data_IF_295721865438
#
_entry.id   IF_295721865438
#
_cell.length_a   1.000
_cell.length_b   1.000
_cell.length_c   1.000
_cell.angle_alpha   90.00
_cell.angle_beta   90.00
_cell.angle_gamma   90.00
#
_symmetry.space_group_name_H-M   'P 1'
#
loop_
_entity.id
_entity.type
_entity.pdbx_description
1 polymer ?
#
# COMPACT_ATOMS: atom_id res chain seq x y z
N UNK A 1 4.86 -8.38 -3.02
CA UNK A 1 3.88 -7.27 -2.83
C UNK A 1 2.83 -8.18 -1.67
N UNK A 2 2.90 -6.92 -0.22
CA UNK A 2 1.57 -7.56 0.43
C UNK A 2 0.79 -6.42 0.70
N UNK A 3 -0.79 -6.91 0.92
CA UNK A 3 -1.57 -5.57 0.28
C UNK A 3 -2.66 -6.25 1.88
N UNK A 4 -3.34 -5.16 2.65
CA UNK A 4 -4.66 -5.93 3.35
C UNK A 4 -5.20 -4.36 3.06
N UNK A 5 -6.68 -4.33 2.65
CA UNK A 5 -7.73 -3.55 2.58
C UNK A 5 -8.94 -4.46 2.68
N UNK A 6 -9.98 -3.52 3.44
CA UNK A 6 -11.24 -4.35 3.69
C UNK A 6 -11.92 -3.15 2.96
N UNK A 7 -12.96 -3.09 2.26
CA UNK A 7 -14.13 -2.00 1.47
C UNK A 7 -15.45 -2.94 1.92
N UNK A 8 -15.76 -2.34 3.02
CA UNK A 8 -17.48 -2.67 2.60
C UNK A 8 -18.33 -1.00 2.55
N UNK A 9 -19.54 -1.57 1.47
CA UNK A 9 -20.30 -0.55 1.07
C UNK A 9 -21.71 -0.93 1.93
N UNK A 10 -22.46 -0.30 2.41
CA UNK A 10 -23.52 0.70 2.35
C UNK A 10 -23.71 1.71 1.80
N UNK A 11 -24.84 1.77 1.34
CA UNK A 11 -25.10 3.02 0.84
C UNK A 11 -25.42 4.25 1.99
N UNK A 12 -23.86 4.87 1.46
CA UNK A 12 -23.45 6.40 2.64
C UNK A 12 -22.96 6.01 3.57
N UNK A 13 -22.23 5.20 4.14
CA UNK A 13 -21.49 4.99 5.17
C UNK A 13 -20.18 4.50 5.46
N UNK A 14 -19.47 4.87 3.98
CA UNK A 14 -18.38 4.82 4.38
C UNK A 14 -17.07 5.99 4.25
N UNK A 15 -15.79 5.79 4.84
CA UNK A 15 -15.39 7.08 5.10
C UNK A 15 -14.80 7.32 3.37
N UNK A 16 -14.14 8.83 3.57
CA UNK A 16 -13.95 9.36 2.22
C UNK A 16 -11.99 9.59 2.39
N UNK A 17 -11.72 9.50 1.23
CA UNK A 17 -10.01 9.53 0.94
C UNK A 17 -9.80 10.96 0.70
N UNK A 18 -8.63 11.06 1.61
CA UNK A 18 -7.75 12.48 0.98
C UNK A 18 -6.75 12.26 0.73
N UNK A 19 -6.06 12.94 -0.34
CA UNK A 19 -4.12 12.63 -0.61
C UNK A 19 -3.44 13.41 0.29
N UNK A 20 -2.45 13.13 0.85
CA UNK A 20 -1.85 14.64 1.02
C UNK A 20 0.02 14.29 0.47
N UNK A 21 1.09 15.50 0.42
CA UNK A 21 2.25 14.70 0.16
C UNK A 21 2.85 14.20 1.25
N UNK A 22 3.54 13.00 0.29
CA UNK A 22 4.13 12.05 1.31
C UNK A 22 5.25 12.78 2.07
N UNK A 23 4.85 12.29 3.36
CA UNK A 23 5.57 13.33 4.61
C UNK A 23 5.87 12.02 5.66
N UNK A 24 7.13 12.33 6.37
CA UNK A 24 8.30 10.89 6.77
C UNK A 24 7.46 11.35 8.04
N UNK A 25 6.95 9.98 8.89
CA UNK A 25 5.92 10.36 10.34
C UNK A 25 7.43 9.94 11.10
N UNK A 26 7.88 8.67 10.63
CA UNK A 26 8.79 7.79 11.14
C UNK A 26 10.37 7.54 10.72
N UNK A 27 11.26 7.65 11.58
CA UNK A 27 12.79 7.21 11.13
C UNK A 27 13.09 6.99 11.89
N UNK A 28 13.19 5.66 12.38
CA UNK A 28 13.69 4.73 14.03
C UNK A 28 15.43 4.59 13.84
N UNK A 29 16.31 5.09 12.24
CA UNK A 29 17.89 4.52 12.92
C UNK A 29 18.03 6.18 13.42
N UNK A 30 19.62 5.95 14.34
CA UNK A 30 19.90 4.46 14.60
C UNK A 30 18.92 3.10 15.38
N UNK A 31 17.51 4.09 16.42
CA UNK A 31 17.19 3.43 17.10
C UNK A 31 15.75 2.41 16.63
N UNK A 32 16.69 1.20 16.31
CA UNK A 32 16.27 -0.19 15.56
C UNK A 32 14.55 -0.05 17.09
N UNK A 33 13.48 -1.04 15.97
CA UNK A 33 12.41 -1.47 17.13
C UNK A 33 12.92 -2.54 17.43
N UNK A 34 13.17 -2.91 18.87
CA UNK A 34 13.55 -4.58 19.18
C UNK A 34 12.55 -5.48 19.00
N UNK A 35 13.24 -6.94 18.74
CA UNK A 35 12.36 -7.87 18.68
C UNK A 35 11.33 -8.04 19.77
N UNK A 36 10.01 -8.24 19.17
CA UNK A 36 9.07 -8.93 20.10
C UNK A 36 8.56 -7.57 21.39
N UNK A 37 9.01 -6.42 20.68
CA UNK A 37 8.08 -4.91 21.49
C UNK A 37 7.67 -4.30 20.37
N UNK A 38 6.85 -3.17 20.72
CA UNK A 38 5.71 -2.42 19.80
C UNK A 38 6.02 -1.13 20.71
N UNK A 39 5.96 0.10 19.41
CA UNK A 39 6.01 1.09 19.60
C UNK A 39 4.86 1.89 18.98
N UNK A 40 4.26 2.86 20.07
CA UNK A 40 3.47 3.75 19.12
C UNK A 40 3.66 4.76 18.25
N UNK A 41 3.13 5.78 17.71
CA UNK A 41 3.44 6.71 16.48
C UNK A 41 2.18 7.23 16.33
N UNK A 42 1.92 8.59 16.70
CA UNK A 42 1.06 9.69 16.40
C UNK A 42 0.71 9.91 14.78
N UNK A 43 0.01 9.67 14.56
CA UNK A 43 -0.52 9.84 12.76
C UNK A 43 -1.41 10.77 12.69
N UNK A 44 -2.40 11.24 13.59
CA UNK A 44 -3.10 12.25 13.67
C UNK A 44 -2.45 13.75 13.94
N UNK A 45 -3.51 15.31 13.33
CA UNK A 45 -2.58 16.48 13.45
C UNK A 45 -1.00 16.35 12.91
N UNK A 46 -0.38 15.54 12.34
CA UNK A 46 0.72 15.34 11.83
C UNK A 46 1.04 15.29 10.79
N UNK A 47 2.02 15.51 9.36
CA UNK A 47 1.99 15.09 7.94
C UNK A 47 1.10 15.45 7.22
N UNK A 48 0.31 16.16 7.24
CA UNK A 48 -0.99 16.76 6.64
C UNK A 48 -2.21 16.21 7.39
N UNK A 49 -2.20 15.04 8.07
CA UNK A 49 -3.34 14.47 8.95
C UNK A 49 -3.98 15.29 9.92
N UNK A 50 -5.49 15.80 9.67
CA UNK A 50 -6.05 16.36 10.52
C UNK A 50 -6.56 15.25 11.73
N UNK A 51 -6.95 15.85 13.10
CA UNK A 51 -6.95 15.48 14.24
C UNK A 51 -8.37 14.36 14.13
N UNK A 52 -9.36 14.61 13.14
CA UNK A 52 -10.60 13.82 12.88
C UNK A 52 -10.52 12.66 12.18
N UNK A 53 -9.48 12.62 11.61
CA UNK A 53 -8.92 10.97 10.74
C UNK A 53 -9.28 10.19 11.47
N UNK A 54 -9.97 9.00 10.42
CA UNK A 54 -10.14 7.89 10.96
C UNK A 54 -9.37 6.70 10.83
N UNK A 55 -8.86 6.70 9.76
CA UNK A 55 -7.45 5.81 8.96
C UNK A 55 -6.38 6.81 8.37
N UNK A 56 -5.55 6.35 8.32
CA UNK A 56 -4.66 6.40 7.28
C UNK A 56 -4.10 5.60 6.67
N UNK A 57 -3.33 6.10 5.08
CA UNK A 57 -2.38 4.72 4.26
C UNK A 57 -1.53 5.41 4.46
N UNK A 58 -0.08 4.41 4.94
CA UNK A 58 0.97 4.84 5.09
C UNK A 58 1.97 3.59 4.20
N UNK A 59 3.04 4.28 4.07
CA UNK A 59 4.22 3.49 3.25
C UNK A 59 5.34 3.10 4.72
N UNK A 60 5.25 1.68 4.74
CA UNK A 60 5.93 1.18 6.01
C UNK A 60 6.97 -0.09 5.79
N UNK A 61 8.28 0.65 6.30
CA UNK A 61 9.06 0.39 5.45
C UNK A 61 10.35 -0.37 6.74
N UNK A 62 10.51 -1.92 6.83
CA UNK A 62 11.70 -2.46 7.71
C UNK A 62 12.92 -2.35 6.58
N UNK A 63 13.54 -1.56 7.28
CA UNK A 63 15.21 -1.54 6.72
C UNK A 63 15.98 -1.84 7.74
N UNK A 64 17.30 -2.74 7.01
CA UNK A 64 18.55 -2.92 7.73
C UNK A 64 17.93 -4.16 8.53
N UNK A 65 17.38 -5.03 8.13
CA UNK A 65 16.50 -5.93 9.19
C UNK A 65 17.80 -7.34 9.47
N UNK A 66 18.64 -7.27 11.01
CA UNK A 66 19.58 -8.52 11.00
C UNK A 66 18.86 -9.74 10.74
N UNK A 67 17.74 -10.22 11.10
CA UNK A 67 17.12 -11.57 10.94
C UNK A 67 15.85 -10.93 10.38
N UNK A 68 15.74 -12.15 9.52
CA UNK A 68 14.21 -12.38 8.85
C UNK A 68 12.97 -12.02 9.60
N UNK A 69 11.75 -11.75 9.68
CA UNK A 69 11.10 -11.17 10.83
C UNK A 69 9.46 -10.83 10.07
N UNK A 70 8.60 -9.91 11.06
CA UNK A 70 7.45 -9.70 10.29
C UNK A 70 7.30 -8.35 10.78
N UNK A 71 6.70 -6.82 10.28
CA UNK A 71 5.77 -6.13 11.04
C UNK A 71 4.40 -6.25 11.37
N UNK A 72 3.86 -5.71 12.37
CA UNK A 72 2.14 -5.77 12.39
C UNK A 72 1.71 -4.44 12.79
N UNK A 73 1.33 -3.43 12.36
CA UNK A 73 0.34 -2.00 11.81
C UNK A 73 -0.35 -2.30 12.79
N UNK A 74 -0.98 -1.44 13.88
CA UNK A 74 -2.30 -1.78 14.19
C UNK A 74 -3.25 -0.74 15.05
N UNK A 75 -4.45 0.00 15.27
CA UNK A 75 -4.86 0.67 15.83
C UNK A 75 -4.26 0.62 17.29
N UNK A 76 -3.61 1.81 17.47
CA UNK A 76 -3.13 1.52 19.18
C UNK A 76 -4.66 1.71 20.28
N UNK A 77 -3.76 0.61 21.16
CA UNK A 77 -5.12 0.18 22.40
C UNK A 77 -5.90 -1.08 21.82
N UNK A 78 -5.52 -1.47 20.58
CA UNK A 78 -6.31 -2.49 20.33
C UNK A 78 -5.17 -3.84 20.42
N UNK A 79 -5.55 -5.44 20.59
CA UNK A 79 -5.09 -6.06 21.08
C UNK A 79 -3.90 -6.99 19.64
N UNK A 80 -2.83 -7.83 19.96
CA UNK A 80 -1.44 -7.43 18.61
C UNK A 80 -2.49 -8.33 17.68
N UNK A 81 -2.41 -8.18 16.46
CA UNK A 81 -3.07 -9.02 15.68
C UNK A 81 -2.58 -10.18 14.97
N UNK A 82 -3.20 -11.07 14.70
CA UNK A 82 -1.83 -12.23 14.21
C UNK A 82 -1.49 -11.97 12.47
N UNK A 83 -2.06 -11.16 12.06
CA UNK A 83 -1.86 -10.86 11.13
C UNK A 83 -0.59 -9.91 10.49
N UNK A 84 0.27 -10.33 9.82
CA UNK A 84 1.58 -9.30 9.31
C UNK A 84 1.08 -7.91 8.52
N UNK A 85 1.61 -6.90 8.62
CA UNK A 85 1.57 -5.36 7.91
C UNK A 85 2.63 -6.01 6.82
N UNK A 86 3.87 -6.41 6.72
CA UNK A 86 4.55 -6.83 5.76
C UNK A 86 5.91 -7.77 6.47
N UNK A 87 6.48 -8.83 5.97
CA UNK A 87 7.55 -9.92 6.07
C UNK A 87 8.52 -9.41 5.57
N UNK A 88 9.99 -9.30 6.15
CA UNK A 88 11.03 -9.18 5.93
C UNK A 88 12.35 -10.40 6.22
N UNK A 89 13.23 -10.16 5.19
CA UNK A 89 14.03 -11.59 5.23
C UNK A 89 15.64 -10.70 6.23
N UNK A 90 16.43 -11.20 6.26
CA UNK A 90 17.49 -11.17 7.10
C UNK A 90 18.69 -9.81 5.76
N UNK A 91 19.12 -8.67 6.16
CA UNK A 91 19.56 -7.51 5.20
C UNK A 91 18.63 -7.07 3.84
N UNK A 92 17.33 -7.47 4.23
CA UNK A 92 16.38 -6.73 3.04
C UNK A 92 15.66 -5.81 3.53
N UNK A 93 15.55 -4.90 2.74
CA UNK A 93 14.77 -3.38 2.75
C UNK A 93 13.50 -3.85 2.10
N UNK A 94 12.55 -3.94 2.71
CA UNK A 94 11.36 -4.24 2.94
C UNK A 94 10.14 -3.17 2.78
N UNK A 95 9.65 -1.94 1.88
CA UNK A 95 8.32 -1.61 1.85
C UNK A 95 7.13 -1.97 2.06
N UNK A 96 5.62 -1.89 2.25
CA UNK A 96 4.86 -2.09 2.41
C UNK A 96 3.73 -1.27 2.56
N UNK A 97 2.94 -0.93 1.41
CA UNK A 97 1.65 0.04 1.39
C UNK A 97 0.42 -0.37 2.66
N UNK A 98 0.48 0.26 3.47
CA UNK A 98 -0.48 -0.37 5.18
C UNK A 98 -1.64 0.52 5.08
N UNK A 99 -2.59 0.34 4.82
CA UNK A 99 -4.47 1.14 5.70
C UNK A 99 -3.98 0.51 6.84
N UNK A 100 -4.49 1.67 7.74
CA UNK A 100 -4.67 1.14 9.41
C UNK A 100 -5.74 2.22 9.94
N UNK A 101 -6.62 1.59 10.40
CA UNK A 101 -7.46 2.75 11.52
C UNK A 101 -6.51 3.32 12.51
N UNK A 102 -7.40 4.63 12.81
CA UNK A 102 -6.43 5.74 14.41
C UNK A 102 -7.09 4.53 15.09
N UNK A 103 -6.09 4.66 16.28
CA UNK A 103 -6.47 3.76 17.19
C UNK A 103 -6.49 4.92 18.82
N UNK A 104 -6.48 4.73 19.93
CA UNK A 104 -6.65 5.41 21.12
C UNK A 104 -5.43 7.09 20.91
N UNK A 105 -5.64 7.78 21.56
CA UNK A 105 -4.76 9.22 20.99
C UNK A 105 -4.24 9.68 20.07
N UNK A 106 -4.88 9.52 19.01
CA UNK A 106 -4.58 9.75 17.13
C UNK A 106 -3.41 8.70 16.97
N UNK A 107 -3.35 7.46 17.28
CA UNK A 107 -1.61 6.35 17.29
C UNK A 107 -2.42 5.51 17.05
N UNK A 108 -1.24 4.97 16.24
CA UNK A 108 -1.24 3.75 15.96
C UNK A 108 -0.10 2.55 16.29
N UNK A 109 -0.36 1.60 16.57
CA UNK A 109 1.01 0.41 17.13
C UNK A 109 1.55 -0.10 16.11
N UNK A 110 3.05 -0.44 15.73
CA UNK A 110 4.16 -1.19 15.07
C UNK A 110 4.51 -2.42 16.12
N UNK A 111 4.14 -2.98 15.83
CA UNK A 111 4.94 -4.33 16.33
C UNK A 111 5.84 -4.88 15.76
N UNK A 112 7.30 -5.19 15.98
CA UNK A 112 8.28 -5.75 15.48
C UNK A 112 8.54 -7.43 15.93
N UNK A 113 8.70 -8.09 15.47
CA UNK A 113 9.00 -9.81 15.11
C UNK A 113 10.41 -10.17 15.65
N UNK A 114 10.98 -9.30 14.90
CA UNK A 114 12.61 -9.36 14.73
C UNK A 114 13.11 -7.76 14.90
N UNK A 115 14.22 -7.23 15.74
CA UNK A 115 14.60 -5.83 15.58
C UNK A 115 15.02 -5.56 14.17
N UNK A 116 14.14 -4.48 14.04
CA UNK A 116 14.55 -3.76 12.70
C UNK A 116 14.40 -2.43 13.19
N UNK A 117 14.99 -1.41 11.89
CA UNK A 117 14.86 0.05 11.76
C UNK A 117 13.45 0.02 10.80
N UNK A 118 12.54 0.84 11.30
CA UNK A 118 11.38 1.20 10.69
C UNK A 118 11.11 2.70 10.24
N UNK A 119 10.71 3.08 9.21
CA UNK A 119 10.43 3.69 8.76
C UNK A 119 8.92 4.27 8.32
N UNK A 120 8.12 5.54 8.51
CA UNK A 120 6.82 5.85 7.84
C UNK A 120 6.55 6.51 7.35
N UNK A 121 5.94 7.00 6.40
CA UNK A 121 4.92 7.87 5.35
C UNK A 121 4.39 7.63 5.40
N UNK A 122 3.35 9.12 5.31
CA UNK A 122 2.29 9.14 5.24
C UNK A 122 1.40 9.19 4.04
N UNK A 123 0.44 8.94 3.13
CA UNK A 123 0.38 9.08 2.03
C UNK A 123 -0.74 10.14 1.88
N UNK A 124 -1.93 8.89 2.81
CA UNK A 124 -3.19 10.17 2.59
C UNK A 124 -4.18 9.38 3.79
N UNK A 125 -5.19 9.79 4.48
CA UNK A 125 -5.88 9.87 5.45
C UNK A 125 -7.95 9.14 4.97
N UNK A 126 -8.32 9.21 5.96
CA UNK A 126 -10.23 8.78 5.53
C UNK A 126 -10.49 9.86 6.85
N UNK A 127 -11.82 9.81 6.54
CA UNK A 127 -12.30 11.01 7.37
C UNK A 127 -14.01 10.44 7.44
N UNK A 128 -14.80 10.88 8.53
CA UNK A 128 -16.47 10.44 8.16
C UNK A 128 -17.12 11.81 7.61
N UNK A 129 -16.50 11.59 6.05
CA UNK A 129 -17.17 12.70 5.57
C UNK A 129 -18.18 12.43 3.97
N UNK A 130 -19.49 12.08 4.27
CA UNK A 130 -20.25 11.50 3.23
C UNK A 130 -20.21 12.06 2.07
N UNK A 131 -19.03 12.85 1.35
CA UNK A 131 -19.37 13.54 0.34
C UNK A 131 -18.30 13.58 -0.64
N UNK A 132 -16.89 13.29 -0.30
CA UNK A 132 -15.73 13.40 -0.90
C UNK A 132 -14.97 11.68 -1.27
N UNK A 133 -14.12 11.47 -2.36
CA UNK A 133 -12.96 10.87 -2.75
C UNK A 133 -13.09 9.36 -2.66
N UNK A 134 -13.94 8.48 -3.20
CA UNK A 134 -14.46 6.64 -2.73
C UNK A 134 -13.43 6.22 -3.66
N UNK A 135 -13.24 5.00 -3.53
CA UNK A 135 -12.61 3.79 -4.46
C UNK A 135 -13.52 3.34 -5.27
N UNK A 136 -12.59 3.25 -6.62
CA UNK A 136 -13.50 2.18 -7.70
C UNK A 136 -12.31 1.95 -8.08
N UNK A 137 -12.30 0.18 -7.84
CA UNK A 137 -11.43 -0.79 -8.52
C UNK A 137 -12.13 -0.70 -10.14
N UNK A 138 -10.60 -1.39 -10.79
CA UNK A 138 -10.39 -1.28 -11.91
C UNK A 138 -10.11 -2.84 -12.34
N UNK A 139 -9.69 -3.53 -13.34
CA UNK A 139 -9.44 -4.61 -13.80
C UNK A 139 -7.77 -4.14 -13.89
N UNK A 140 -7.37 -4.90 -13.19
CA UNK A 140 -5.66 -4.87 -13.37
C UNK A 140 -5.01 -4.89 -14.29
N UNK A 141 -4.26 -3.73 -14.92
CA UNK A 141 -3.84 -3.16 -16.23
C UNK A 141 -2.92 -3.38 -16.11
N UNK A 142 -1.57 -3.27 -17.01
CA UNK A 142 -0.64 -2.95 -17.15
C UNK A 142 -0.34 -1.78 -18.05
N UNK A 143 0.20 -0.89 -17.62
CA UNK A 143 0.20 0.39 -18.14
C UNK A 143 1.45 1.30 -18.81
N UNK A 144 2.42 0.10 -17.94
CA UNK A 144 3.79 0.52 -18.21
C UNK A 144 4.34 -0.25 -18.35
N UNK A 145 5.77 -0.73 -18.66
CA UNK A 145 6.52 -1.58 -18.99
C UNK A 145 8.01 -1.15 -19.62
N UNK A 146 9.14 -0.72 -19.03
CA UNK A 146 10.49 -0.19 -19.71
C UNK A 146 11.36 -0.65 -18.50
N UNK A 147 12.73 -0.35 -19.29
CA UNK A 147 14.06 -0.04 -18.48
C UNK A 147 14.46 1.35 -17.94
N UNK A 148 14.35 1.76 -16.72
CA UNK A 148 14.60 2.95 -15.76
C UNK A 148 16.21 2.71 -15.68
N UNK A 149 16.35 3.65 -16.43
CA UNK A 149 18.23 4.24 -16.30
C UNK A 149 18.43 4.95 -14.75
N UNK A 150 19.38 4.22 -14.57
CA UNK A 150 20.02 5.10 -12.83
C UNK A 150 19.86 6.83 -12.53
N UNK A 151 19.69 7.37 -11.68
CA UNK A 151 19.11 8.19 -10.85
C UNK A 151 18.54 9.07 -12.21
N UNK A 152 17.23 8.40 -12.60
CA UNK A 152 16.77 9.60 -13.80
C UNK A 152 15.25 8.71 -13.47
N UNK A 153 14.35 10.36 -13.75
CA UNK A 153 12.59 10.30 -13.92
C UNK A 153 12.16 10.21 -15.00
N UNK A 154 11.12 9.44 -14.99
CA UNK A 154 10.20 9.16 -16.01
C UNK A 154 8.92 9.73 -15.75
N UNK A 155 8.40 9.93 -16.57
CA UNK A 155 6.49 10.29 -16.67
C UNK A 155 5.81 9.23 -16.79
N UNK A 156 4.89 8.70 -16.48
CA UNK A 156 3.76 7.97 -16.63
C UNK A 156 2.74 8.79 -16.88
N UNK A 157 1.60 8.50 -18.10
CA UNK A 157 0.04 9.03 -18.30
C UNK A 157 -0.42 7.98 -16.79
N UNK A 158 -1.28 8.39 -16.43
CA UNK A 158 -2.33 7.29 -15.55
C UNK A 158 -3.79 7.75 -15.51
N UNK A 159 -4.26 9.45 -15.93
CA UNK A 159 -5.37 9.54 -16.20
C UNK A 159 -5.95 9.04 -17.75
N UNK A 160 -6.82 7.99 -18.34
CA UNK A 160 -7.21 7.89 -18.85
C UNK A 160 -6.59 6.81 -19.63
N UNK A 161 -5.84 6.10 -18.84
CA UNK A 161 -5.48 4.89 -19.02
C UNK A 161 -5.49 3.89 -17.56
N UNK A 162 -5.68 2.11 -18.06
CA UNK A 162 -6.06 1.18 -17.62
C UNK A 162 -7.43 1.17 -16.76
N UNK A 163 -8.66 1.96 -17.58
CA UNK A 163 -9.18 1.83 -16.84
C UNK A 163 -9.62 3.23 -15.92
N UNK A 164 -8.66 3.91 -15.34
CA UNK A 164 -8.95 4.77 -14.94
C UNK A 164 -9.16 6.04 -15.79
N UNK A 165 -10.33 6.97 -15.58
CA UNK A 165 -10.69 8.25 -16.35
C UNK A 165 -9.97 9.38 -16.82
N UNK A 166 -10.00 9.60 -17.96
CA UNK A 166 -9.37 11.01 -18.48
C UNK A 166 -9.59 12.35 -17.19
N UNK A 167 -8.64 12.91 -17.11
CA UNK A 167 -8.60 14.15 -16.32
C UNK A 167 -9.30 15.16 -17.17
N UNK A 168 -10.78 15.73 -16.83
CA UNK A 168 -11.67 16.55 -16.92
C UNK A 168 -12.21 16.96 -15.56
N UNK A 169 -13.09 18.03 -15.62
CA UNK A 169 -13.89 18.80 -14.72
C UNK A 169 -15.31 17.91 -14.41
N UNK A 170 -15.65 16.70 -14.75
CA UNK A 170 -16.60 16.04 -14.86
C UNK A 170 -15.91 14.85 -14.31
N UNK A 171 -14.40 14.24 -13.75
CA UNK A 171 -13.84 13.56 -14.20
C UNK A 171 -13.54 13.00 -12.92
N UNK A 172 -12.72 14.26 -12.32
CA UNK A 172 -12.61 14.35 -11.11
C UNK A 172 -11.87 13.49 -10.13
N UNK A 173 -10.67 12.50 -10.59
CA UNK A 173 -9.99 11.52 -10.05
C UNK A 173 -8.92 12.35 -9.23
N UNK A 174 -9.02 12.01 -7.89
CA UNK A 174 -8.05 12.51 -6.83
C UNK A 174 -6.92 12.14 -6.75
N UNK A 175 -6.77 10.18 -6.91
CA UNK A 175 -5.73 9.98 -6.68
C UNK A 175 -5.56 8.55 -7.89
N UNK A 176 -4.58 8.09 -8.14
CA UNK A 176 -4.46 6.71 -9.01
C UNK A 176 -4.49 5.54 -7.76
N UNK A 177 -4.67 4.53 -7.93
CA UNK A 177 -3.86 3.58 -7.65
C UNK A 177 -3.06 2.52 -8.36
N UNK A 178 -1.83 2.43 -7.93
CA UNK A 178 -1.38 1.71 -8.85
C UNK A 178 -0.27 0.54 -8.28
N UNK A 179 -0.13 -0.21 -9.09
CA UNK A 179 1.12 -1.43 -8.53
C UNK A 179 2.31 -0.80 -9.46
N UNK A 180 3.35 -0.60 -8.64
CA UNK A 180 4.16 -0.34 -8.75
C UNK A 180 5.94 -1.11 -8.86
N UNK A 181 6.32 -2.07 -9.89
CA UNK A 181 7.43 -2.73 -9.48
C UNK A 181 8.52 -1.88 -9.77
N UNK A 182 9.54 -2.80 -9.39
CA UNK A 182 10.81 -2.78 -9.63
C UNK A 182 11.56 -3.87 -10.16
N UNK A 183 11.46 -4.54 -11.19
CA UNK A 183 11.88 -5.63 -11.73
C UNK A 183 13.18 -5.66 -12.20
N UNK A 184 13.77 -6.71 -11.72
CA UNK A 184 15.32 -7.49 -12.51
C UNK A 184 16.13 -6.13 -12.02
N UNK A 185 16.23 -5.76 -10.68
CA UNK A 185 17.28 -4.36 -10.75
C UNK A 185 19.00 -4.97 -10.58
N UNK A 186 19.52 -4.39 -11.11
CA UNK A 186 20.68 -5.11 -11.44
C UNK A 186 21.77 -4.32 -9.98
N UNK A 187 21.09 -3.55 -8.77
CA UNK A 187 21.71 -3.13 -7.97
C UNK A 187 20.64 -2.68 -7.07
N UNK A 188 21.02 -2.25 -5.34
CA UNK A 188 19.44 -2.09 -4.95
C UNK A 188 19.64 -0.22 -4.82
N UNK A 189 18.08 -0.59 -4.52
CA UNK A 189 17.61 0.82 -4.54
C UNK A 189 15.94 1.22 -3.94
N UNK A 190 15.89 2.37 -4.46
CA UNK A 190 14.62 2.36 -4.41
C UNK A 190 13.92 3.20 -5.93
N UNK A 191 12.70 3.33 -5.81
CA UNK A 191 10.97 4.31 -6.62
C UNK A 191 10.79 5.05 -5.83
N UNK A 192 10.79 6.19 -6.13
CA UNK A 192 9.79 7.50 -5.71
C UNK A 192 8.68 7.47 -6.68
N UNK A 193 7.63 7.98 -6.06
CA UNK A 193 6.51 8.03 -6.87
C UNK A 193 5.45 9.36 -6.44
N UNK A 194 5.51 10.12 -7.63
CA UNK A 194 4.58 11.69 -6.93
C UNK A 194 3.75 12.30 -8.13
N UNK A 195 2.96 12.98 -7.91
CA UNK A 195 2.60 13.83 -8.98
C UNK A 195 3.21 14.93 -9.71
N UNK A 196 3.42 14.67 -11.19
CA UNK A 196 4.57 15.50 -12.12
C UNK A 196 3.98 16.79 -12.22
N UNK A 197 5.25 17.32 -12.11
CA UNK A 197 4.85 19.15 -11.97
C UNK A 197 5.08 19.63 -10.42
N UNK A 198 4.79 18.29 -9.28
CA UNK A 198 5.10 18.73 -8.29
C UNK A 198 6.88 18.36 -7.25
N UNK A 199 7.19 18.87 -6.32
CA UNK A 199 8.77 18.74 -6.09
C UNK A 199 8.74 17.00 -5.68
N UNK A 200 9.68 16.81 -6.19
CA UNK A 200 10.12 15.26 -5.72
C UNK A 200 10.13 15.22 -4.20
N UNK A 201 9.22 13.46 -3.66
CA UNK A 201 9.41 13.95 -1.87
C UNK A 201 10.78 12.87 -2.05
N UNK A 202 11.02 13.10 -0.63
CA UNK A 202 12.26 12.10 0.35
C UNK A 202 11.36 10.99 1.05
N UNK A 203 10.49 9.96 0.87
CA UNK A 203 9.78 9.61 0.63
C UNK A 203 9.57 7.95 -0.32
N UNK A 204 10.75 7.10 -0.04
CA UNK A 204 10.24 5.91 -1.02
C UNK A 204 9.38 5.18 -0.99
N UNK A 205 8.33 5.07 -2.27
CA UNK A 205 7.62 3.91 -2.56
C UNK A 205 7.59 3.22 -2.63
N UNK A 206 9.40 2.65 -3.31
CA UNK A 206 9.58 0.65 -3.31
C UNK A 206 10.80 1.11 -3.00
N UNK A 207 11.12 -0.23 -2.32
CA UNK A 207 12.99 -0.56 -1.94
C UNK A 207 13.55 -2.21 -2.40
N UNK A 208 13.94 -2.07 -3.31
CA UNK A 208 14.53 -3.17 -4.28
C UNK A 208 16.12 -3.39 -3.61
N UNK A 209 16.82 -4.66 -3.56
CA UNK A 209 17.69 -5.39 -3.56
C UNK A 209 18.61 -5.87 -4.90
N UNK A 210 19.73 -5.79 -4.98
CA UNK A 210 20.32 -6.50 -6.63
C UNK A 210 19.57 -8.19 -6.41
N UNK A 211 19.04 -8.19 -7.53
CA UNK A 211 18.57 -9.42 -8.19
C UNK A 211 17.10 -9.60 -7.46
N UNK A 212 16.55 -9.25 -6.67
CA UNK A 212 15.04 -9.45 -5.65
C UNK A 212 14.40 -7.96 -5.84
N UNK A 213 13.45 -8.72 -7.31
CA UNK A 213 12.60 -7.42 -7.84
C UNK A 213 11.39 -7.02 -6.67
N UNK A 214 11.02 -5.69 -6.77
CA UNK A 214 9.53 -5.98 -5.66
C UNK A 214 8.67 -5.08 -6.57
N UNK A 215 7.67 -5.37 -6.17
CA UNK A 215 6.32 -4.51 -6.11
C UNK A 215 5.45 -3.96 -5.13
N UNK A 216 5.35 -2.53 -4.83
CA UNK A 216 4.86 -1.87 -3.91
C UNK A 216 3.18 -0.98 -4.38
N UNK A 217 2.27 -1.42 -4.01
CA UNK A 217 1.11 -0.42 -4.15
C UNK A 217 1.61 1.57 -3.75
N UNK A 218 1.26 2.50 -4.78
CA UNK A 218 1.26 3.30 -4.59
C UNK A 218 -0.38 4.07 -4.97
N UNK A 219 -0.71 5.28 -3.77
CA UNK A 219 -1.93 5.75 -4.08
C UNK A 219 -1.09 7.37 -3.97
N UNK A 220 -1.66 7.73 -5.31
CA UNK A 220 -0.79 9.26 -6.23
C UNK A 220 -1.73 9.50 -6.62
N UNK A 221 -1.83 11.13 -6.76
CA UNK A 221 -2.62 12.22 -7.48
C UNK A 221 -1.98 12.17 -8.65
N UNK A 222 -2.94 12.29 -9.85
CA UNK A 222 -2.36 12.39 -11.02
C UNK A 222 -1.70 14.48 -10.84
N UNK A 223 -0.36 14.45 -11.33
CA UNK A 223 -0.10 15.79 -11.67
C UNK A 223 -0.70 16.41 -12.89
N UNK A 224 0.56 17.14 -13.65
CA UNK A 224 0.24 17.56 -14.73
C UNK A 224 -0.06 16.81 -15.92
N UNK A 225 -0.83 17.08 -16.55
CA UNK A 225 -1.17 16.07 -18.01
C UNK A 225 -1.92 14.88 -17.59
N UNK A 226 -2.33 14.60 -16.12
CA UNK A 226 -2.64 13.79 -15.43
C UNK A 226 -1.46 12.14 -15.20
N UNK A 227 -0.18 12.98 -15.20
CA UNK A 227 0.59 12.12 -15.00
C UNK A 227 0.96 11.90 -13.60
N UNK A 228 2.15 10.80 -13.49
CA UNK A 228 2.85 10.42 -12.36
C UNK A 228 4.24 10.64 -12.64
N UNK A 229 5.29 11.41 -11.47
CA UNK A 229 6.90 11.02 -12.02
C UNK A 229 6.74 9.90 -11.21
N UNK A 230 8.15 9.49 -12.06
CA UNK A 230 8.84 7.83 -11.13
C UNK A 230 10.50 8.23 -11.05
N UNK A 231 10.93 8.02 -10.29
CA UNK A 231 12.30 8.49 -9.99
C UNK A 231 13.12 7.23 -9.24
N UNK A 232 13.99 6.62 -10.11
CA UNK A 232 15.19 5.68 -10.25
C UNK A 232 16.20 5.92 -9.07
N UNK A 233 16.39 5.72 -7.96
CA UNK A 233 17.15 5.87 -6.66
C UNK A 233 18.71 5.44 -6.69
N UNK A 234 18.53 4.34 -7.72
CA UNK A 234 19.52 3.63 -7.76
C UNK A 234 20.64 4.08 -8.59
N UNK A 235 21.72 3.39 -8.26
CA UNK A 235 23.05 3.72 -9.21
C UNK A 235 22.99 2.63 -10.64
N UNK A 236 21.92 1.44 -10.77
CA UNK A 236 21.76 0.41 -11.86
C UNK A 236 20.17 0.44 -12.44
N UNK A 237 20.40 0.34 -13.43
CA UNK A 237 19.01 0.00 -14.44
C UNK A 237 17.69 -0.68 -13.81
N UNK A 238 17.18 -1.02 -13.34
CA UNK A 238 15.45 -1.37 -13.19
C UNK A 238 14.93 -1.40 -14.14
N UNK A 239 13.58 -2.30 -14.24
CA UNK A 239 12.76 -2.27 -15.39
C UNK A 239 11.54 -2.24 -14.52
N UNK A 240 11.39 -1.29 -14.71
CA UNK A 240 10.19 -0.43 -13.90
C UNK A 240 8.56 -0.78 -14.74
N UNK A 241 7.87 -1.38 -13.67
CA UNK A 241 5.92 -2.17 -14.28
C UNK A 241 4.85 -0.97 -13.63
N UNK A 242 4.38 -0.79 -14.30
CA UNK A 242 3.05 0.09 -13.46
C UNK A 242 1.71 -0.27 -13.80
N UNK A 243 0.93 -1.11 -13.27
CA UNK A 243 -0.51 -1.47 -13.18
C UNK A 243 -1.50 -0.44 -12.53
N UNK A 244 -2.50 -0.38 -13.35
CA UNK A 244 -3.77 -0.17 -12.42
C UNK A 244 -4.46 -0.61 -11.24
N UNK A 245 -5.20 -0.39 -10.39
CA UNK A 245 -5.69 -1.51 -9.49
C UNK A 245 -7.03 -0.87 -9.12
N UNK A 246 -7.17 0.62 -9.30
CA UNK A 246 -8.01 1.36 -8.88
C UNK A 246 -8.12 2.94 -9.18
N UNK A 247 -9.04 4.01 -8.81
CA UNK A 247 -8.70 4.90 -8.53
C UNK A 247 -9.83 5.66 -7.57
N UNK A 248 -9.23 7.03 -6.86
CA UNK A 248 -10.43 7.80 -6.14
C UNK A 248 -11.41 8.90 -6.90
N UNK A 249 -12.37 9.21 -6.71
CA UNK A 249 -13.15 10.34 -7.03
C UNK A 249 -14.45 10.23 -6.47
N UNK A 250 -15.36 11.19 -7.01
CA UNK A 250 -16.59 11.76 -6.42
C UNK A 250 -17.58 10.57 -6.66
N UNK A 251 -18.44 9.92 -5.92
CA UNK A 251 -19.17 8.52 -6.35
C UNK A 251 -18.83 7.56 -6.44
N UNK A 252 -17.84 7.62 -5.81
CA UNK A 252 -16.89 5.89 -6.02
C UNK A 252 -17.66 4.97 -4.38
N UNK A 253 -16.42 3.67 -4.03
CA UNK A 253 -16.66 3.68 -2.80
C UNK A 253 -16.47 3.91 -1.36
N UNK A 254 -17.40 3.68 -0.45
CA UNK A 254 -16.38 4.17 0.90
C UNK A 254 -15.85 2.85 1.42
N UNK A 255 -14.80 3.73 2.27
CA UNK A 255 -13.25 2.75 2.83
C UNK A 255 -13.94 2.43 4.37
N UNK A 256 -14.21 1.03 4.60
CA UNK A 256 -14.54 0.57 6.09
C UNK A 256 -13.14 0.24 7.01
N UNK A 257 -12.46 0.78 7.67
CA UNK A 257 -11.57 0.42 8.22
C UNK A 257 -11.88 -0.80 9.15
N UNK A 258 -10.75 -1.95 9.23
CA UNK A 258 -11.02 -2.74 10.55
C UNK A 258 -9.49 -3.12 10.97
N UNK A 259 -9.43 -4.06 12.02
CA UNK A 259 -8.45 -4.46 12.79
C UNK A 259 -7.96 -5.38 11.67
N UNK A 260 -6.43 -5.66 11.16
CA UNK A 260 -6.24 -6.83 10.69
C UNK A 260 -7.05 -8.34 10.62
N UNK A 261 -7.16 -8.95 10.33
CA UNK A 261 -7.87 -10.24 10.83
C UNK A 261 -7.38 -11.38 9.26
N UNK A 262 -6.87 -12.37 9.46
CA UNK A 262 -6.40 -14.14 8.75
C UNK A 262 -7.13 -14.12 7.85
N UNK A 263 -8.17 -14.15 6.70
CA UNK A 263 -9.01 -14.65 6.02
C UNK A 263 -8.35 -16.51 5.67
N UNK A 264 -6.92 -16.28 4.60
CA UNK A 264 -6.50 -17.56 4.11
C UNK A 264 -5.21 -17.93 4.76
N UNK A 265 -4.70 -18.79 5.19
CA UNK A 265 -3.18 -19.33 5.56
C UNK A 265 -3.43 -20.90 4.96
N UNK A 266 -2.76 -20.94 3.76
CA UNK A 266 -2.53 -22.12 3.11
C UNK A 266 -1.55 -23.00 3.95
N UNK A 267 -0.64 -22.68 4.68
CA UNK A 267 0.12 -23.24 5.91
C UNK A 267 -1.03 -24.33 6.47
N UNK A 268 -2.33 -24.14 6.99
CA UNK A 268 -2.89 -24.94 7.20
C UNK A 268 -3.49 -26.30 5.96
N UNK A 269 -2.85 -26.18 5.00
CA UNK A 269 -3.22 -26.88 3.79
C UNK A 269 -2.09 -27.35 3.27
N UNK A 270 -2.08 -27.61 1.68
CA UNK A 270 -1.31 -27.41 0.68
C UNK A 270 -0.37 -25.77 0.26
N UNK A 271 0.16 -26.21 -0.34
CA UNK A 271 1.21 -24.58 -0.84
C UNK A 271 0.01 -24.81 -2.12
N UNK A 272 0.35 -23.59 -2.57
CA UNK A 272 -0.14 -22.84 -3.68
C UNK A 272 0.86 -23.35 -4.74
N UNK A 273 0.82 -24.57 -5.83
CA UNK A 273 1.43 -25.12 -6.87
C UNK A 273 1.87 -24.01 -7.93
N UNK A 274 3.00 -24.40 -8.66
CA UNK A 274 3.45 -23.17 -9.74
C UNK A 274 2.06 -23.49 -10.40
N UNK A 275 2.21 -22.47 -11.00
CA UNK A 275 1.43 -21.71 -12.21
C UNK A 275 -0.46 -22.27 -11.98
N UNK A 276 -0.70 -22.25 -10.54
CA UNK A 276 -1.99 -22.38 -9.94
C UNK A 276 -2.23 -21.17 -9.03
N UNK A 277 -3.38 -20.91 -8.60
CA UNK A 277 -4.02 -20.07 -7.94
C UNK A 277 -4.71 -20.91 -6.67
N UNK A 278 -5.33 -20.35 -5.75
CA UNK A 278 -6.50 -20.42 -4.54
C UNK A 278 -7.68 -19.26 -4.30
N UNK A 279 -8.42 -19.88 -4.16
CA UNK A 279 -10.03 -19.12 -4.33
C UNK A 279 -10.48 -19.27 -3.07
N UNK A 280 -10.55 -18.00 -2.08
CA UNK A 280 -11.08 -17.76 -1.04
C UNK A 280 -12.49 -16.80 -0.45
N UNK A 281 -13.47 -17.56 -0.17
CA UNK A 281 -14.63 -16.51 0.04
C UNK A 281 -13.99 -15.46 1.06
N UNK A 282 -14.72 -14.01 0.86
CA UNK A 282 -13.70 -13.36 1.64
C UNK A 282 -15.08 -12.95 2.50
N UNK A 283 -16.35 -12.35 2.06
CA UNK A 283 -17.69 -12.21 2.87
C UNK A 283 -17.87 -13.10 3.95
N UNK A 284 -18.66 -12.11 4.72
CA UNK A 284 -19.06 -13.49 6.34
C UNK A 284 -17.60 -14.07 6.69
N UNK A 285 -16.43 -13.46 6.21
CA UNK A 285 -15.02 -13.73 7.65
C UNK A 285 -14.75 -12.83 7.98
N UNK A 286 -14.00 -12.96 9.18
CA UNK A 286 -12.77 -11.86 10.05
C UNK A 286 -13.73 -10.33 10.35
N UNK A 287 -14.77 -10.31 10.23
CA UNK A 287 -15.41 -9.21 10.47
C UNK A 287 -15.78 -8.96 9.20
N UNK A 288 -15.62 -8.84 8.21
CA UNK A 288 -16.39 -8.67 6.16
C UNK A 288 -17.99 -8.94 6.78
N UNK A 289 -18.56 -7.85 6.46
CA UNK A 289 -19.90 -8.69 6.27
C UNK A 289 -20.49 -9.55 5.12
N UNK A 290 -21.38 -10.60 5.27
CA UNK A 290 -21.99 -11.20 4.43
C UNK A 290 -23.19 -10.38 3.47
N UNK A 291 -22.47 -9.52 3.00
CA UNK A 291 -23.30 -8.75 2.38
C UNK A 291 -22.89 -8.18 0.62
N UNK A 292 -23.74 -8.57 -0.23
CA UNK A 292 -23.36 -7.75 -1.46
C UNK A 292 -23.14 -6.20 -1.53
N UNK A 293 -23.11 -5.29 -0.79
CA UNK A 293 -22.94 -3.95 -0.50
C UNK A 293 -20.95 -4.35 -0.35
N UNK A 294 -20.40 -5.26 0.11
CA UNK A 294 -19.18 -5.52 -0.30
C UNK A 294 -18.62 -5.74 -1.23
N UNK A 295 -18.06 -4.61 -2.04
CA UNK A 295 -17.73 -5.02 -3.67
C UNK A 295 -16.27 -5.14 -4.04
N UNK A 296 -15.51 -4.85 -2.88
CA UNK A 296 -13.85 -5.03 -3.06
C UNK A 296 -13.62 -5.01 -1.25
N UNK A 297 -12.48 -5.68 -1.34
CA UNK A 297 -11.32 -6.11 -0.27
C UNK A 297 -10.24 -5.16 -0.24
N UNK A 298 -9.41 -4.41 0.49
CA UNK A 298 -7.59 -4.92 -0.03
C UNK A 298 -7.36 -6.11 1.09
N UNK A 299 -6.74 -6.84 1.01
CA UNK A 299 -5.75 -8.02 1.15
C UNK A 299 -4.28 -7.67 1.51
N UNK A 300 -4.24 -8.09 2.66
CA UNK A 300 -2.77 -8.35 2.41
C UNK A 300 -2.33 -10.00 1.72
N UNK A 301 -1.45 -9.88 0.81
CA UNK A 301 -0.73 -11.46 0.47
C UNK A 301 0.75 -11.21 0.49
N UNK A 302 0.64 -12.28 1.99
CA UNK A 302 2.34 -13.04 1.93
C UNK A 302 2.31 -14.18 1.27
N UNK A 303 3.59 -14.12 0.75
CA UNK A 303 4.21 -16.00 0.49
C UNK A 303 5.24 -15.72 1.69
N UNK A 304 5.65 -16.90 1.65
CA UNK A 304 6.44 -17.57 2.12
C UNK A 304 7.30 -18.67 1.72
N UNK A 305 8.59 -17.88 0.79
CA UNK A 305 9.67 -19.29 0.38
C UNK A 305 9.37 -19.53 -1.30
N UNK A 306 10.08 -19.04 -2.03
CA UNK A 306 10.23 -19.75 -3.05
C UNK A 306 9.76 -18.40 -4.44
N UNK A 307 10.02 -18.47 -5.49
CA UNK A 307 9.99 -17.13 -6.02
C UNK A 307 8.54 -17.71 -6.80
N UNK A 308 7.74 -17.15 -6.68
CA UNK A 308 6.00 -17.09 -7.62
C UNK A 308 4.95 -15.74 -7.16
N UNK A 309 5.01 -15.16 -8.32
CA UNK A 309 4.20 -14.08 -8.15
C UNK A 309 2.18 -14.43 -8.20
N UNK A 310 1.88 -13.93 -6.93
CA UNK A 310 0.67 -14.17 -6.83
C UNK A 310 -0.12 -13.28 -7.58
N UNK A 311 -0.92 -13.65 -8.74
CA UNK A 311 -2.22 -12.88 -9.56
C UNK A 311 -3.58 -12.93 -7.90
N UNK A 312 -3.54 -11.81 -8.03
CA UNK A 312 -5.10 -11.62 -7.80
C UNK A 312 -5.85 -11.10 -9.02
N UNK A 313 -6.44 -12.56 -8.96
CA UNK A 313 -7.89 -12.24 -9.96
C UNK A 313 -8.97 -12.06 -9.39
N UNK A 314 -9.36 -10.88 -9.93
CA UNK A 314 -10.94 -9.97 -9.51
C UNK A 314 -11.85 -11.32 -10.51
N UNK A 315 -12.53 -11.65 -9.69
CA UNK A 315 -13.90 -12.12 -10.58
C UNK A 315 -15.29 -11.87 -9.70
N UNK A 316 -16.04 -10.66 -10.29
CA UNK A 316 -17.08 -10.23 -10.15
C UNK A 316 -18.16 -10.72 -11.46
N UNK A 317 -18.39 -11.69 -10.87
CA UNK A 317 -19.81 -12.46 -11.78
C UNK A 317 -21.02 -12.30 -11.57
#
# INVERSE_FOLDING_TARGET
GQYTVSVQMTTQTGESWWPVTPSRLLDTRPNAIAAGTTRNLTVTGVGGVPSNATAVSLNVAAVTPNLAGHLRVYPAGSPLPTASSLNFATNKNVPNAVKVKVGTSGQISIYAGNTTNVLVDVVGYYTHNAVWDQYTPVTPTRITNMTLAPLTTTNVTVAGAGGIPSTGPASGISSAVLNIGALYPNGSGHLRVWPTGSTMPNSSTNNFSASDGRMNLAIVRPGTSGQVSIYNGSSATVTLTVDTVGYFTWGGLGFVPMAPARTVDTRLGAPVAAGSYVEGTIRGFSGIPNSADVVAVAVNVAHWIGAQVAKVLDQAA
#
